data_IF_576715786667
#
_entry.id   IF_576715786667
#
_cell.length_a   1.000
_cell.length_b   1.000
_cell.length_c   1.000
_cell.angle_alpha   90.00
_cell.angle_beta   90.00
_cell.angle_gamma   90.00
#
_symmetry.space_group_name_H-M   'P 1'
#
loop_
_entity.id
_entity.type
_entity.pdbx_description
1 polymer ?
#
# COMPACT_ATOMS: atom_id res chain seq x y z
N UNK A 1 -5.16 -14.86 -16.54
CA UNK A 1 -4.27 -14.30 -15.56
C UNK A 1 -5.33 -13.05 -15.42
N UNK A 2 -5.90 -12.15 -14.16
CA UNK A 2 -6.12 -10.81 -13.90
C UNK A 2 -5.10 -10.45 -13.15
N UNK A 3 -5.15 -8.89 -13.40
CA UNK A 3 -4.60 -7.87 -12.78
C UNK A 3 -5.01 -6.79 -11.95
N UNK A 4 -4.80 -6.53 -10.57
CA UNK A 4 -6.09 -5.59 -9.72
C UNK A 4 -5.18 -4.58 -9.52
N UNK A 5 -5.07 -3.29 -9.45
CA UNK A 5 -4.60 -2.06 -9.45
C UNK A 5 -4.71 -1.43 -8.35
N UNK A 6 -4.21 -0.64 -7.46
CA UNK A 6 -4.52 0.37 -6.23
C UNK A 6 -5.44 -0.66 -5.94
N UNK A 7 -5.70 -1.66 -4.99
CA UNK A 7 -6.72 -2.68 -4.53
C UNK A 7 -6.84 -2.36 -2.93
N UNK A 8 -5.98 -1.28 -2.45
CA UNK A 8 -6.87 -0.53 -1.36
C UNK A 8 -8.05 0.62 -1.12
N UNK A 9 -8.20 0.48 -2.51
CA UNK A 9 -9.64 1.24 -2.73
C UNK A 9 -10.75 0.41 -2.93
N UNK A 10 -10.71 -0.86 -3.10
CA UNK A 10 -11.78 -1.73 -3.40
C UNK A 10 -12.72 -2.06 -2.08
N UNK A 11 -13.74 -2.57 -1.86
CA UNK A 11 -14.43 -3.32 -0.25
C UNK A 11 -13.47 -4.04 0.04
N UNK A 12 -14.22 -4.66 1.01
CA UNK A 12 -13.64 -5.98 1.94
C UNK A 12 -13.79 -7.28 1.11
N UNK A 13 -15.05 -7.20 0.40
CA UNK A 13 -15.51 -8.63 -0.52
C UNK A 13 -13.96 -9.02 -1.76
N UNK A 14 -13.66 -8.07 -2.42
CA UNK A 14 -12.08 -8.64 -3.00
C UNK A 14 -11.47 -9.61 -2.52
N UNK A 15 -11.12 -10.06 -1.45
CA UNK A 15 -10.47 -10.86 -0.59
C UNK A 15 -11.31 -12.01 -1.09
N UNK A 16 -12.86 -12.40 -1.15
CA UNK A 16 -13.50 -13.32 -1.22
C UNK A 16 -13.06 -13.42 -2.87
N UNK A 17 -13.42 -12.76 -3.57
CA UNK A 17 -13.32 -12.45 -5.39
C UNK A 17 -12.14 -13.27 -5.69
N UNK A 18 -10.96 -12.79 -5.29
CA UNK A 18 -9.44 -13.37 -5.31
C UNK A 18 -9.36 -14.43 -5.12
N UNK A 19 -9.64 -14.99 -3.65
CA UNK A 19 -9.67 -16.34 -3.41
C UNK A 19 -10.63 -17.35 -4.50
N UNK A 20 -11.95 -16.36 -5.02
CA UNK A 20 -12.82 -17.63 -5.38
C UNK A 20 -12.21 -18.14 -7.22
N UNK A 21 -11.40 -16.95 -7.40
CA UNK A 21 -10.57 -17.23 -8.86
C UNK A 21 -8.99 -17.75 -8.63
N UNK A 22 -8.49 -17.33 -7.44
CA UNK A 22 -7.32 -18.53 -7.62
C UNK A 22 -7.99 -20.24 -7.27
N UNK A 23 -8.84 -20.30 -6.46
CA UNK A 23 -9.57 -21.33 -6.29
C UNK A 23 -10.07 -22.24 -8.45
N UNK A 24 -10.13 -21.22 -9.02
CA UNK A 24 -10.94 -21.49 -10.38
C UNK A 24 -9.61 -22.10 -11.27
N UNK A 25 -8.79 -21.74 -10.61
CA UNK A 25 -7.10 -22.03 -11.91
C UNK A 25 -6.83 -20.74 -12.33
N UNK A 26 -7.13 -19.55 -11.57
CA UNK A 26 -6.84 -18.43 -12.60
C UNK A 26 -5.58 -17.89 -11.79
N UNK A 27 -4.44 -17.17 -12.30
CA UNK A 27 -3.46 -16.54 -11.81
C UNK A 27 -4.06 -14.96 -11.86
N UNK A 28 -3.77 -14.70 -10.03
CA UNK A 28 -4.14 -13.27 -9.84
C UNK A 28 -3.23 -12.53 -9.31
N UNK A 29 -3.05 -11.07 -9.74
CA UNK A 29 -1.58 -10.36 -9.36
C UNK A 29 -2.92 -9.34 -8.65
N UNK A 30 -2.58 -8.77 -7.63
CA UNK A 30 -2.81 -7.73 -6.98
C UNK A 30 -1.75 -6.93 -6.65
N UNK A 31 -2.16 -5.56 -6.60
CA UNK A 31 -0.93 -4.42 -6.27
C UNK A 31 -1.73 -3.67 -5.47
N UNK A 32 -1.10 -2.90 -4.50
CA UNK A 32 -1.57 -1.66 -3.96
C UNK A 32 -0.58 -1.54 -2.67
N UNK A 33 -1.39 -0.31 -2.27
CA UNK A 33 -0.52 0.09 -0.98
C UNK A 33 -1.04 -0.21 0.53
N UNK A 34 -0.31 -1.40 1.21
CA UNK A 34 -0.09 -2.33 2.12
C UNK A 34 -0.99 -1.26 3.54
N UNK A 35 -0.34 0.14 3.80
CA UNK A 35 -0.47 0.85 4.40
C UNK A 35 -0.93 2.37 3.72
N UNK A 36 -1.75 3.14 4.64
CA UNK A 36 -2.06 4.68 4.33
C UNK A 36 -0.66 5.72 4.81
N UNK A 37 -0.85 6.72 5.26
CA UNK A 37 0.30 7.93 5.21
C UNK A 37 0.60 7.33 6.69
N UNK A 38 -0.83 7.03 7.70
CA UNK A 38 -0.88 7.06 8.89
C UNK A 38 0.28 5.92 9.80
N UNK A 39 0.83 4.99 8.87
CA UNK A 39 0.80 3.68 9.07
C UNK A 39 -0.21 2.66 9.52
N UNK A 40 -1.14 2.88 9.09
CA UNK A 40 -2.36 1.75 9.23
C UNK A 40 -3.02 0.89 8.02
N UNK A 41 -3.07 -0.38 7.91
CA UNK A 41 -3.47 -1.10 7.20
C UNK A 41 -4.38 -0.42 6.22
N UNK A 42 -4.35 -0.96 5.22
CA UNK A 42 -5.14 0.13 3.70
C UNK A 42 -6.14 -1.06 3.39
N UNK A 43 -7.70 -1.00 3.85
CA UNK A 43 -8.21 -1.39 3.04
C UNK A 43 -8.39 -2.92 2.79
N UNK A 44 -8.78 -3.55 1.80
CA UNK A 44 -8.64 -4.90 1.73
C UNK A 44 -6.98 -5.68 1.59
N UNK A 45 -5.98 -5.05 1.71
CA UNK A 45 -4.82 -5.00 1.71
C UNK A 45 -4.26 -6.34 2.77
N UNK A 46 -4.63 -5.95 4.40
CA UNK A 46 -4.29 -6.87 4.71
C UNK A 46 -4.87 -8.07 4.81
N UNK A 47 -6.02 -8.53 4.32
CA UNK A 47 -6.80 -9.83 4.16
C UNK A 47 -6.03 -10.17 2.78
N UNK A 48 -5.40 -9.72 1.97
CA UNK A 48 -5.59 -10.09 0.11
C UNK A 48 -4.02 -10.60 0.81
N UNK A 49 -2.90 -9.90 1.55
CA UNK A 49 -1.85 -10.27 1.96
C UNK A 49 -1.40 -11.50 2.51
N UNK A 50 -3.08 -12.16 3.24
CA UNK A 50 -3.26 -12.86 4.14
C UNK A 50 -3.21 -14.36 3.64
N UNK A 51 -4.06 -14.12 2.63
CA UNK A 51 -3.84 -15.43 1.76
C UNK A 51 -3.56 -15.76 0.26
N UNK A 52 -2.46 -14.63 0.09
CA UNK A 52 -2.03 -14.56 -1.17
C UNK A 52 -1.17 -15.78 -0.97
N UNK A 53 -0.95 -16.91 -1.62
CA UNK A 53 0.38 -17.83 -2.19
C UNK A 53 1.94 -16.93 -2.00
N UNK A 54 2.16 -15.78 -2.61
CA UNK A 54 3.44 -14.91 -2.32
C UNK A 54 2.75 -13.30 -2.45
N UNK A 55 4.00 -13.16 -1.72
CA UNK A 55 3.80 -11.17 -1.07
C UNK A 55 4.93 -10.88 -1.61
N UNK A 56 5.30 -10.07 -2.29
CA UNK A 56 6.20 -9.13 -2.53
C UNK A 56 5.98 -7.89 -1.94
N UNK A 57 6.99 -7.20 -0.94
CA UNK A 57 7.06 -6.08 -0.70
C UNK A 57 7.79 -5.11 -1.54
N UNK A 58 7.53 -4.15 -2.02
CA UNK A 58 8.49 -3.00 -3.02
C UNK A 58 8.81 -1.99 -1.75
N UNK A 59 9.90 -1.89 -2.51
CA UNK A 59 10.57 -0.38 -1.27
C UNK A 59 10.78 0.58 -2.35
N UNK A 60 10.81 1.82 -2.34
CA UNK A 60 10.97 3.10 -2.67
C UNK A 60 12.84 3.72 -2.21
N UNK A 61 13.44 4.71 -2.57
CA UNK A 61 14.47 5.26 -2.08
C UNK A 61 14.15 6.13 -1.16
N UNK A 62 14.65 6.40 0.40
CA UNK A 62 13.94 7.45 0.79
C UNK A 62 15.10 9.05 1.08
N UNK A 63 14.25 9.86 0.58
CA UNK A 63 14.55 10.79 0.39
C UNK A 63 15.36 11.50 1.03
N UNK A 64 15.36 11.32 2.30
CA UNK A 64 16.39 12.12 3.56
C UNK A 64 17.93 11.15 3.61
N UNK A 65 17.57 10.43 3.13
CA UNK A 65 18.90 9.04 3.62
C UNK A 65 19.56 8.33 2.81
N UNK A 66 18.92 8.04 1.89
CA UNK A 66 18.99 7.21 0.52
C UNK A 66 18.94 5.62 0.81
N UNK A 67 18.27 5.29 1.96
CA UNK A 67 17.98 4.05 2.59
C UNK A 67 16.71 3.39 1.98
N UNK A 68 16.22 2.03 1.80
CA UNK A 68 14.98 1.50 1.32
C UNK A 68 14.18 3.02 2.54
N UNK A 69 12.77 2.77 1.78
CA UNK A 69 11.67 3.42 1.92
C UNK A 69 10.49 2.41 2.22
N UNK A 70 9.87 2.58 3.37
CA UNK A 70 8.69 2.09 3.58
C UNK A 70 7.02 2.67 3.93
N UNK A 71 7.75 4.18 4.13
CA UNK A 71 6.08 4.74 4.23
C UNK A 71 5.81 6.07 3.38
N UNK A 72 4.81 6.56 3.21
CA UNK A 72 4.50 7.61 2.55
C UNK A 72 4.35 8.51 3.54
N UNK A 73 5.05 9.15 3.72
CA UNK A 73 4.46 10.12 4.33
C UNK A 73 4.02 11.80 3.92
N UNK A 74 3.08 12.25 4.09
CA UNK A 74 2.23 12.95 3.65
C UNK A 74 2.99 14.39 3.82
N UNK A 75 3.04 15.94 3.25
CA UNK A 75 3.59 16.88 3.35
C UNK A 75 2.46 17.81 3.44
N UNK A 76 1.47 17.72 3.27
CA UNK A 76 0.21 18.61 3.34
C UNK A 76 -0.37 18.56 4.45
N UNK A 77 -0.75 19.53 5.14
CA UNK A 77 -1.91 19.33 6.29
C UNK A 77 -3.15 19.43 6.06
N UNK A 78 -3.90 18.48 5.42
CA UNK A 78 -5.20 17.58 5.42
C UNK A 78 -5.30 16.39 5.54
N UNK A 79 -6.58 16.11 6.64
CA UNK A 79 -7.00 15.04 7.40
C UNK A 79 -7.76 14.31 6.18
N UNK A 80 -8.10 14.50 5.04
CA UNK A 80 -8.29 13.25 4.30
C UNK A 80 -7.77 12.27 3.89
N UNK A 81 -8.63 10.99 3.80
CA UNK A 81 -7.50 9.71 3.89
C UNK A 81 -7.25 9.47 2.23
N UNK A 82 -8.42 10.06 1.23
CA UNK A 82 -8.25 9.76 0.10
C UNK A 82 -8.03 11.37 -0.70
N UNK A 83 -6.68 11.25 -1.08
CA UNK A 83 -6.41 12.50 -2.20
C UNK A 83 -5.55 11.56 -3.53
N UNK A 84 -6.35 11.88 -4.81
CA UNK A 84 -5.53 12.10 -5.94
C UNK A 84 -4.80 13.50 -6.39
N UNK A 85 -3.48 12.98 -6.06
CA UNK A 85 -2.26 13.86 -5.66
C UNK A 85 -1.12 13.48 -6.34
N UNK A 86 -0.56 14.34 -6.89
CA UNK A 86 0.61 13.77 -7.57
C UNK A 86 1.88 13.67 -6.56
N UNK A 87 3.14 13.62 -6.91
CA UNK A 87 4.08 13.61 -6.26
C UNK A 87 4.57 15.05 -5.47
N UNK A 88 3.76 15.81 -5.33
CA UNK A 88 4.63 16.98 -4.55
C UNK A 88 3.98 17.08 -2.89
N UNK A 89 2.88 15.61 -2.82
CA UNK A 89 2.11 15.57 -1.65
C UNK A 89 2.72 14.64 -0.27
N UNK A 90 3.62 13.72 -1.02
CA UNK A 90 4.01 12.30 -0.37
C UNK A 90 5.50 12.13 -0.71
N UNK A 91 5.56 11.86 0.17
CA UNK A 91 7.61 11.51 -0.07
C UNK A 91 7.81 10.63 0.68
N UNK A 92 8.54 9.36 -0.20
CA UNK A 92 8.70 7.91 0.23
C UNK A 92 10.01 8.34 1.63
N UNK A 93 9.99 7.94 2.60
CA UNK A 93 10.65 7.74 3.82
C UNK A 93 10.86 6.39 4.42
N UNK A 94 12.04 6.15 5.04
CA UNK A 94 12.46 5.06 6.04
C UNK A 94 11.99 5.37 7.49
N UNK A 95 12.20 4.06 7.91
CA UNK A 95 11.40 4.09 9.25
C UNK A 95 12.00 4.89 10.25
N UNK A 96 13.18 5.47 10.20
CA UNK A 96 14.09 6.17 10.96
C UNK A 96 13.92 7.71 10.98
N UNK A 97 13.92 8.11 9.39
CA UNK A 97 13.32 9.58 9.08
C UNK A 97 11.88 10.09 8.73
N UNK A 98 11.14 8.54 9.01
CA UNK A 98 9.17 9.18 9.41
C UNK A 98 8.98 9.18 10.69
N UNK A 99 10.04 8.75 11.64
CA UNK A 99 9.55 9.18 13.09
C UNK A 99 10.24 9.89 13.40
N UNK A 100 11.19 10.89 12.60
CA UNK A 100 11.94 12.26 13.53
C UNK A 100 11.01 13.40 12.58
N UNK A 101 10.60 13.59 11.09
CA UNK A 101 9.27 13.97 10.72
C UNK A 101 7.97 14.08 11.30
N UNK A 102 7.71 13.17 12.43
CA UNK A 102 6.27 13.41 12.76
C UNK A 102 6.27 13.60 14.48
N UNK A 103 7.24 14.12 14.75
CA UNK A 103 7.66 14.35 16.21
C UNK A 103 7.03 15.74 15.85
#
# INVERSE_FOLDING_TARGET
>A
MIGIDEAQFSDMGLVVVCQTLADQGVRVIVAGLDMDFKRIPFGPMPGLCSVADDVVKVHAICVKCGNLANYSHRLVKNDKQVMLGETDEYQPLCRKCYLKVRK
#
